data_IF_966432168738
#
_entry.id   IF_966432168738
#
_cell.length_a   1.000
_cell.length_b   1.000
_cell.length_c   1.000
_cell.angle_alpha   90.00
_cell.angle_beta   90.00
_cell.angle_gamma   90.00
#
_symmetry.space_group_name_H-M   'P 1'
#
loop_
_entity.id
_entity.type
_entity.pdbx_description
1 polymer ?
#
# COMPACT_ATOMS: atom_id res chain seq x y z
N UNK A 1 67.52 -11.02 26.36
CA UNK A 1 67.96 -12.52 26.54
C UNK A 1 67.26 -13.51 25.53
N UNK A 2 67.57 -14.29 24.91
CA UNK A 2 67.43 -15.10 24.08
C UNK A 2 65.94 -15.29 23.84
N UNK A 3 65.76 -15.49 22.49
CA UNK A 3 66.23 -16.26 21.18
C UNK A 3 64.94 -17.54 21.08
N UNK A 4 64.01 -17.64 19.93
CA UNK A 4 64.15 -18.26 19.13
C UNK A 4 63.67 -18.14 17.53
N UNK A 5 64.09 -18.76 16.67
CA UNK A 5 64.36 -17.74 14.79
C UNK A 5 63.27 -19.36 14.09
N UNK A 6 62.55 -18.93 12.55
CA UNK A 6 62.28 -19.72 11.72
C UNK A 6 61.02 -20.69 11.49
N UNK A 7 60.46 -20.51 10.94
CA UNK A 7 59.05 -21.22 10.19
C UNK A 7 58.75 -20.87 9.17
N UNK A 8 59.39 -20.52 8.03
CA UNK A 8 59.00 -19.87 6.92
C UNK A 8 57.80 -20.98 6.27
N UNK A 9 56.39 -20.50 5.98
CA UNK A 9 55.38 -20.97 5.33
C UNK A 9 54.89 -20.53 4.69
N UNK A 10 55.60 -20.46 2.95
CA UNK A 10 54.64 -20.07 2.30
C UNK A 10 53.42 -20.75 1.96
N UNK A 11 52.21 -20.14 2.73
CA UNK A 11 50.80 -20.40 2.39
C UNK A 11 50.54 -19.25 1.49
N UNK A 12 50.32 -19.96 0.07
CA UNK A 12 49.63 -19.06 -1.04
C UNK A 12 48.50 -18.67 -0.31
N UNK A 13 48.05 -17.45 0.27
CA UNK A 13 46.84 -16.73 0.46
C UNK A 13 45.95 -17.08 -1.34
N UNK A 14 45.79 -17.45 -1.45
CA UNK A 14 44.78 -17.51 -2.58
C UNK A 14 43.32 -16.26 -1.83
N UNK A 15 43.91 -14.28 -2.25
CA UNK A 15 43.03 -13.93 -1.89
C UNK A 15 42.08 -14.66 -3.11
N UNK A 16 40.95 -14.93 -2.47
CA UNK A 16 39.64 -15.28 -3.66
C UNK A 16 39.17 -14.03 -3.31
N UNK A 17 39.56 -12.88 -4.30
CA UNK A 17 39.00 -11.15 -4.26
C UNK A 17 37.82 -11.26 -4.97
N UNK A 18 36.90 -11.34 -4.12
CA UNK A 18 35.17 -11.23 -4.61
C UNK A 18 35.29 -9.94 -5.60
N UNK A 19 35.36 -10.82 -6.57
CA UNK A 19 35.06 -10.05 -7.98
C UNK A 19 34.32 -10.17 -8.63
N UNK A 20 32.99 -10.48 -7.57
CA UNK A 20 31.91 -10.72 -8.42
C UNK A 20 30.47 -9.80 -8.36
N UNK A 21 30.55 -8.68 -7.52
CA UNK A 21 29.52 -7.68 -7.65
C UNK A 21 30.09 -6.27 -8.57
N UNK A 22 31.24 -6.10 -9.05
CA UNK A 22 31.50 -4.98 -9.92
C UNK A 22 31.39 -5.43 -11.49
N UNK A 23 31.17 -6.51 -11.70
CA UNK A 23 31.37 -6.79 -13.01
C UNK A 23 30.28 -6.25 -14.10
N UNK A 24 29.25 -5.74 -13.65
CA UNK A 24 27.87 -5.07 -14.30
C UNK A 24 27.40 -3.80 -14.39
N UNK A 25 28.03 -3.12 -13.06
CA UNK A 25 27.59 -1.80 -12.74
C UNK A 25 27.64 -0.69 -14.23
N UNK A 26 28.95 -1.10 -15.30
CA UNK A 26 29.27 0.04 -16.27
C UNK A 26 28.21 -0.34 -17.14
N UNK A 27 27.85 -1.66 -17.42
CA UNK A 27 26.66 -1.71 -18.35
C UNK A 27 25.66 -1.12 -18.30
N UNK A 28 25.26 -1.27 -17.02
CA UNK A 28 24.13 -0.68 -16.57
C UNK A 28 24.21 0.90 -16.80
N UNK A 29 24.90 1.46 -16.17
CA UNK A 29 25.69 3.16 -17.12
C UNK A 29 25.41 3.30 -18.13
N UNK A 30 25.81 2.05 -19.07
CA UNK A 30 25.46 2.21 -20.27
C UNK A 30 24.22 2.20 -20.74
N UNK A 31 23.17 1.01 -20.33
CA UNK A 31 22.07 1.30 -20.60
C UNK A 31 21.39 2.25 -20.13
N UNK A 32 21.41 2.71 -18.77
CA UNK A 32 20.84 4.21 -18.35
C UNK A 32 21.43 5.29 -19.12
N UNK A 33 22.83 5.53 -20.18
CA UNK A 33 22.26 6.88 -21.02
C UNK A 33 22.10 6.27 -22.29
N UNK A 34 21.80 5.16 -22.69
CA UNK A 34 21.11 5.28 -23.85
C UNK A 34 19.61 5.39 -23.35
N UNK A 35 19.13 4.97 -22.31
CA UNK A 35 17.59 5.72 -22.21
C UNK A 35 17.37 6.92 -22.21
N UNK A 36 18.60 7.50 -21.32
CA UNK A 36 18.28 8.89 -21.07
C UNK A 36 18.62 9.68 -22.61
N UNK A 37 19.25 9.43 -23.40
CA UNK A 37 19.58 9.69 -25.41
C UNK A 37 18.01 9.13 -26.02
N UNK A 38 17.46 8.73 -25.14
CA UNK A 38 16.26 8.09 -26.06
C UNK A 38 16.51 6.98 -27.09
N UNK A 39 17.44 6.10 -26.87
CA UNK A 39 17.81 5.13 -28.26
C UNK A 39 17.33 3.92 -27.29
N UNK A 40 16.61 3.40 -27.35
CA UNK A 40 16.10 2.02 -27.02
C UNK A 40 15.87 0.81 -27.26
N UNK A 41 17.20 1.06 -28.64
CA UNK A 41 17.45 -0.19 -29.55
C UNK A 41 18.72 -0.53 -28.47
N UNK A 42 19.81 0.59 -28.32
CA UNK A 42 21.01 0.46 -27.88
C UNK A 42 20.82 0.14 -26.45
N UNK A 43 19.89 0.62 -25.84
CA UNK A 43 19.71 0.33 -24.90
C UNK A 43 19.84 -1.54 -24.19
N UNK A 44 18.61 -1.71 -24.99
CA UNK A 44 18.19 -3.32 -25.52
C UNK A 44 19.53 -4.10 -25.86
N UNK A 45 20.49 -3.81 -26.88
CA UNK A 45 21.46 -4.51 -26.84
C UNK A 45 22.72 -4.64 -25.89
N UNK A 46 22.81 -3.42 -24.47
CA UNK A 46 23.15 -3.55 -23.19
C UNK A 46 22.62 -4.64 -22.59
N UNK A 47 21.46 -4.59 -22.88
CA UNK A 47 20.84 -5.10 -21.74
C UNK A 47 21.49 -7.05 -22.03
N UNK A 48 21.31 -7.35 -22.95
CA UNK A 48 21.91 -8.78 -23.49
C UNK A 48 22.83 -9.57 -22.57
N UNK A 49 24.45 -8.52 -22.69
CA UNK A 49 25.63 -9.11 -21.97
C UNK A 49 25.06 -9.40 -20.55
N UNK A 50 24.19 -8.48 -19.91
CA UNK A 50 23.83 -8.45 -18.64
C UNK A 50 22.70 -9.60 -18.29
N UNK A 51 21.98 -9.86 -19.22
CA UNK A 51 21.09 -11.15 -19.43
C UNK A 51 21.84 -11.93 -18.79
N UNK A 52 22.97 -12.64 -20.08
CA UNK A 52 23.61 -13.77 -20.20
C UNK A 52 24.50 -13.74 -18.87
N UNK A 53 25.09 -12.88 -18.35
CA UNK A 53 26.50 -12.72 -17.11
C UNK A 53 25.53 -13.13 -16.02
N UNK A 54 24.20 -12.48 -15.53
CA UNK A 54 23.59 -12.80 -15.22
C UNK A 54 23.23 -14.22 -14.54
N UNK A 55 22.28 -14.67 -15.68
CA UNK A 55 22.14 -16.26 -15.57
C UNK A 55 23.40 -17.23 -15.59
N UNK A 56 24.42 -17.09 -15.94
CA UNK A 56 25.88 -17.83 -15.71
C UNK A 56 26.21 -17.40 -14.65
N UNK A 57 26.44 -16.67 -13.75
CA UNK A 57 26.70 -16.13 -12.16
C UNK A 57 25.42 -16.55 -11.30
N UNK A 58 23.99 -16.75 -11.77
CA UNK A 58 22.78 -17.15 -11.09
C UNK A 58 22.24 -15.98 -10.48
N UNK A 59 22.99 -14.82 -10.32
CA UNK A 59 22.14 -13.52 -9.86
C UNK A 59 20.41 -13.18 -10.54
N UNK A 60 19.99 -13.94 -10.22
CA UNK A 60 18.44 -14.24 -10.79
C UNK A 60 17.71 -13.39 -10.87
N UNK A 61 17.42 -12.48 -10.00
CA UNK A 61 17.08 -10.86 -9.38
C UNK A 61 17.27 -9.72 -10.92
N UNK A 62 18.84 -9.77 -10.75
CA UNK A 62 19.20 -9.28 -12.09
C UNK A 62 19.20 -9.27 -13.42
N UNK A 63 18.97 -10.83 -13.84
CA UNK A 63 18.35 -11.57 -14.76
C UNK A 63 16.98 -11.15 -14.93
N UNK A 64 16.13 -11.18 -13.88
CA UNK A 64 15.15 -10.93 -14.18
C UNK A 64 14.95 -9.73 -14.52
N UNK A 65 15.22 -8.57 -13.63
CA UNK A 65 14.75 -7.35 -13.93
C UNK A 65 15.40 -7.06 -15.39
N UNK A 66 16.66 -7.43 -15.76
CA UNK A 66 17.28 -7.29 -17.24
C UNK A 66 16.22 -7.80 -18.18
N UNK A 67 15.90 -8.75 -17.82
CA UNK A 67 15.21 -9.25 -18.79
C UNK A 67 13.56 -8.47 -19.06
N UNK A 68 13.16 -8.19 -17.76
CA UNK A 68 11.72 -6.89 -17.73
C UNK A 68 12.05 -5.96 -18.08
N UNK A 69 13.01 -5.23 -18.85
CA UNK A 69 13.18 -3.88 -19.06
C UNK A 69 13.79 -4.21 -20.46
N UNK A 70 14.31 -5.38 -20.90
CA UNK A 70 14.39 -5.49 -22.13
C UNK A 70 13.18 -5.84 -22.83
N UNK A 71 12.35 -7.05 -22.34
CA UNK A 71 10.86 -6.94 -23.12
C UNK A 71 10.15 -5.74 -23.38
N UNK A 72 10.31 -4.37 -21.88
CA UNK A 72 9.37 -3.20 -22.08
C UNK A 72 10.08 -2.06 -23.03
N UNK A 73 11.41 -2.27 -23.69
CA UNK A 73 12.16 -1.44 -23.92
C UNK A 73 11.64 -1.53 -25.66
N UNK A 74 12.06 -2.91 -25.94
CA UNK A 74 11.48 -3.66 -27.59
C UNK A 74 9.85 -3.36 -27.13
N UNK A 75 9.40 -3.11 -26.56
CA UNK A 75 7.65 -3.86 -27.12
C UNK A 75 6.46 -2.60 -26.12
N UNK A 76 6.49 -1.58 -26.17
CA UNK A 76 5.79 -0.54 -25.81
C UNK A 76 4.01 -0.90 -25.26
N UNK A 77 3.55 -1.47 -26.35
CA UNK A 77 2.37 -2.05 -26.14
C UNK A 77 2.05 -3.03 -24.86
N UNK A 78 1.56 -3.16 -23.79
CA UNK A 78 1.19 -3.80 -22.96
C UNK A 78 0.72 -5.09 -23.85
N UNK A 79 0.40 -5.42 -25.02
CA UNK A 79 -0.35 -6.56 -24.84
C UNK A 79 0.83 -7.68 -25.35
N UNK A 80 1.36 -6.94 -26.46
CA UNK A 80 3.16 -7.64 -27.13
C UNK A 80 3.89 -8.04 -25.73
N UNK A 81 3.68 -6.99 -25.12
CA UNK A 81 4.94 -6.76 -23.95
C UNK A 81 4.69 -8.47 -23.30
N UNK A 82 3.50 -8.65 -22.67
CA UNK A 82 3.14 -9.44 -22.10
C UNK A 82 3.19 -11.20 -22.65
N UNK A 83 2.86 -10.88 -24.07
CA UNK A 83 3.37 -12.36 -24.92
C UNK A 83 4.81 -12.78 -25.29
N UNK A 84 5.09 -11.61 -25.15
CA UNK A 84 6.73 -11.64 -25.45
C UNK A 84 7.60 -12.03 -23.94
N UNK A 85 7.17 -11.62 -22.74
CA UNK A 85 7.49 -12.16 -20.71
C UNK A 85 7.45 -13.38 -20.88
N UNK A 86 6.36 -13.63 -20.94
CA UNK A 86 5.71 -14.94 -21.48
C UNK A 86 6.08 -15.91 -22.13
N UNK A 87 6.70 -15.75 -23.35
CA UNK A 87 7.87 -16.69 -24.07
C UNK A 87 9.19 -16.33 -23.74
N UNK A 88 9.93 -15.58 -22.60
CA UNK A 88 10.78 -15.27 -21.76
C UNK A 88 11.14 -16.49 -20.84
N UNK A 89 9.85 -16.46 -20.02
CA UNK A 89 9.93 -17.03 -18.90
C UNK A 89 9.67 -19.01 -19.49
N UNK A 90 9.20 -19.17 -20.26
CA UNK A 90 8.82 -20.85 -20.82
C UNK A 90 10.67 -21.01 -20.42
N UNK A 91 11.53 -20.44 -21.44
CA UNK A 91 12.60 -20.19 -21.78
C UNK A 91 13.78 -20.10 -20.46
N UNK A 92 13.48 -19.52 -19.27
CA UNK A 92 13.76 -19.20 -18.45
C UNK A 92 14.44 -20.39 -16.91
N UNK A 93 15.36 -20.46 -16.57
CA UNK A 93 15.79 -21.49 -15.31
C UNK A 93 14.54 -21.67 -14.58
N UNK A 94 13.99 -22.35 -13.83
CA UNK A 94 13.30 -22.73 -12.52
C UNK A 94 13.73 -21.97 -11.36
N UNK A 95 14.64 -21.28 -11.23
CA UNK A 95 15.02 -20.09 -10.28
C UNK A 95 14.36 -18.88 -10.14
N UNK A 96 14.34 -18.95 -11.27
CA UNK A 96 13.95 -17.39 -11.74
C UNK A 96 12.04 -17.42 -12.45
N UNK A 97 11.42 -18.68 -12.17
CA UNK A 97 10.09 -18.75 -12.51
C UNK A 97 8.90 -18.02 -11.70
N UNK A 98 9.80 -17.81 -10.43
CA UNK A 98 8.95 -17.66 -9.56
C UNK A 98 8.21 -16.44 -9.69
N UNK A 99 9.44 -15.39 -9.40
CA UNK A 99 9.53 -13.92 -9.52
C UNK A 99 8.80 -13.82 -11.02
N UNK A 100 8.81 -14.64 -12.06
CA UNK A 100 8.56 -13.95 -13.44
C UNK A 100 6.98 -14.16 -13.88
N UNK A 101 6.74 -15.22 -12.98
CA UNK A 101 5.31 -15.45 -12.96
C UNK A 101 4.42 -14.10 -11.84
N UNK A 102 5.14 -14.10 -11.13
CA UNK A 102 4.93 -12.41 -10.19
C UNK A 102 4.60 -10.98 -11.13
N UNK A 103 5.55 -11.52 -12.12
CA UNK A 103 5.96 -9.94 -13.20
C UNK A 103 4.99 -9.89 -14.00
N UNK A 104 4.33 -11.06 -14.36
CA UNK A 104 3.34 -11.30 -15.39
C UNK A 104 1.83 -10.97 -14.75
N UNK A 105 1.44 -11.73 -13.46
CA UNK A 105 0.48 -11.19 -12.97
C UNK A 105 0.08 -9.92 -12.46
N UNK A 106 1.37 -9.21 -11.92
CA UNK A 106 1.30 -7.91 -11.97
C UNK A 106 1.15 -6.93 -13.89
N UNK A 107 1.99 -7.36 -14.61
CA UNK A 107 1.32 -6.90 -15.44
C UNK A 107 0.01 -6.84 -16.10
N UNK A 108 -0.49 -8.17 -16.49
CA UNK A 108 -1.69 -8.84 -16.87
C UNK A 108 -2.86 -7.21 -15.81
N UNK A 109 -2.32 -7.40 -14.60
CA UNK A 109 -3.49 -6.32 -13.85
C UNK A 109 -3.41 -4.74 -14.49
N UNK A 110 -1.67 -4.39 -14.16
CA UNK A 110 -1.58 -3.36 -15.34
C UNK A 110 -2.44 -2.67 -16.33
N UNK A 111 -2.28 -3.98 -17.22
CA UNK A 111 -3.29 -3.78 -18.23
C UNK A 111 -4.55 -3.87 -18.15
N UNK A 112 -5.44 -4.72 -16.64
CA UNK A 112 -6.98 -4.25 -16.81
C UNK A 112 -6.98 -2.79 -16.42
N UNK A 113 -5.89 -2.57 -15.29
CA UNK A 113 -6.99 -1.33 -14.99
C UNK A 113 -6.33 0.24 -15.77
N UNK A 114 -5.64 -0.43 -16.97
CA UNK A 114 -4.82 0.58 -18.28
C UNK A 114 -6.75 0.52 -18.92
N UNK A 115 -7.21 -0.73 -18.99
CA UNK A 115 -8.39 -1.00 -20.05
C UNK A 115 -9.83 -0.90 -19.18
N UNK A 116 -9.59 -0.42 -18.08
CA UNK A 116 -10.88 -0.48 -17.28
C UNK A 116 -12.23 -0.29 -17.89
N UNK A 117 -12.54 1.15 -18.35
CA UNK A 117 -13.63 1.27 -19.21
C UNK A 117 -14.06 -0.01 -20.11
N UNK A 118 -12.96 -0.48 -20.84
CA UNK A 118 -13.30 -1.73 -22.03
C UNK A 118 -14.10 -2.81 -21.25
N UNK A 119 -13.22 -3.16 -19.95
CA UNK A 119 -13.61 -4.30 -19.66
C UNK A 119 -15.10 -4.41 -18.72
N UNK A 120 -15.82 -2.95 -18.49
CA UNK A 120 -16.26 -2.75 -18.10
C UNK A 120 -17.96 -2.57 -18.84
N UNK A 121 -17.86 -2.21 -20.36
CA UNK A 121 -18.44 -1.83 -21.23
C UNK A 121 -18.83 -3.17 -22.08
N UNK A 122 -17.77 -4.63 -21.66
CA UNK A 122 -17.77 -5.98 -22.53
C UNK A 122 -19.17 -6.87 -22.21
N UNK A 123 -20.33 -6.73 -22.49
CA UNK A 123 -20.76 -8.20 -21.83
C UNK A 123 -20.25 -9.69 -22.21
N UNK A 124 -20.46 -10.33 -21.43
CA UNK A 124 -19.61 -12.01 -20.97
C UNK A 124 -19.96 -12.46 -22.64
N UNK A 125 -19.00 -12.43 -23.11
CA UNK A 125 -19.03 -12.88 -24.93
C UNK A 125 -18.63 -14.76 -24.86
N UNK A 126 -20.02 -15.15 -25.16
CA UNK A 126 -19.82 -16.38 -24.75
C UNK A 126 -18.92 -17.37 -25.66
N UNK A 127 -18.18 -16.61 -26.20
CA UNK A 127 -17.06 -17.01 -27.09
C UNK A 127 -15.55 -18.32 -26.47
N UNK A 128 -15.09 -19.14 -26.78
CA UNK A 128 -14.37 -19.75 -26.71
C UNK A 128 -12.70 -19.14 -26.51
N UNK A 129 -12.37 -18.63 -25.26
CA UNK A 129 -11.13 -17.37 -25.73
C UNK A 129 -9.47 -18.27 -26.50
N UNK A 130 -9.40 -17.70 -26.97
CA UNK A 130 -8.27 -18.13 -27.70
C UNK A 130 -7.04 -17.40 -27.02
N UNK A 131 -5.88 -17.51 -27.43
CA UNK A 131 -4.55 -16.57 -26.86
C UNK A 131 -4.44 -15.58 -26.54
N UNK A 132 -5.32 -14.82 -27.52
CA UNK A 132 -5.40 -13.12 -27.39
C UNK A 132 -6.33 -12.90 -26.07
N UNK A 133 -5.71 -12.54 -25.32
CA UNK A 133 -5.94 -12.14 -24.22
C UNK A 133 -7.02 -10.42 -24.05
N UNK A 134 -6.57 -10.15 -24.97
CA UNK A 134 -7.51 -8.75 -25.47
C UNK A 134 -9.26 -8.92 -25.74
N UNK A 135 -9.55 -10.21 -26.01
CA UNK A 135 -10.90 -10.83 -26.16
C UNK A 135 -11.25 -11.42 -25.01
N UNK A 136 -10.86 -11.29 -23.69
CA UNK A 136 -11.05 -12.05 -22.34
C UNK A 136 -11.78 -10.95 -21.77
N UNK A 137 -13.06 -11.86 -20.73
CA UNK A 137 -14.12 -11.59 -19.64
C UNK A 137 -13.18 -11.24 -19.02
N UNK A 138 -13.77 -10.44 -18.01
CA UNK A 138 -12.99 -10.01 -16.66
C UNK A 138 -12.69 -10.95 -15.66
N UNK A 139 -13.59 -12.28 -14.95
CA UNK A 139 -13.77 -13.10 -15.03
C UNK A 139 -12.24 -13.87 -15.06
N UNK A 140 -12.38 -14.45 -16.82
CA UNK A 140 -11.30 -15.22 -17.56
C UNK A 140 -9.77 -14.38 -17.30
N UNK A 141 -9.51 -12.74 -17.61
CA UNK A 141 -8.31 -12.06 -16.96
C UNK A 141 -7.69 -12.23 -15.57
N UNK A 142 -8.87 -11.83 -14.36
CA UNK A 142 -8.53 -12.65 -12.77
C UNK A 142 -8.12 -13.78 -12.74
N UNK A 143 -8.84 -14.84 -13.53
CA UNK A 143 -8.46 -16.26 -13.22
C UNK A 143 -6.77 -16.49 -13.87
N UNK A 144 -6.41 -15.79 -15.04
CA UNK A 144 -5.06 -15.90 -15.52
C UNK A 144 -3.89 -15.29 -14.74
N UNK A 145 -4.37 -14.30 -14.17
CA UNK A 145 -3.58 -13.67 -13.07
C UNK A 145 -3.24 -14.00 -11.53
N UNK A 146 -4.36 -14.71 -10.89
CA UNK A 146 -4.57 -16.37 -9.59
C UNK A 146 -4.14 -17.07 -10.45
N UNK A 147 -3.61 -17.76 -11.74
CA UNK A 147 -2.92 -18.92 -11.99
C UNK A 147 -1.85 -18.21 -11.99
N UNK A 148 -0.96 -17.06 -12.60
CA UNK A 148 0.31 -16.71 -12.42
C UNK A 148 0.70 -16.94 -10.79
N UNK A 149 0.21 -16.51 -9.72
CA UNK A 149 0.10 -16.06 -8.27
C UNK A 149 0.76 -17.50 -7.77
N UNK A 150 -0.65 -18.23 -8.08
CA UNK A 150 -0.48 -19.73 -7.73
C UNK A 150 0.90 -20.64 -8.38
N UNK A 151 1.28 -20.69 -9.33
CA UNK A 151 2.25 -20.84 -10.01
C UNK A 151 3.34 -19.97 -9.37
N UNK A 152 3.78 -18.76 -8.75
CA UNK A 152 4.94 -18.11 -8.89
C UNK A 152 4.56 -18.67 -7.12
N UNK A 153 3.69 -19.05 -6.44
CA UNK A 153 4.41 -19.79 -4.91
C UNK A 153 4.24 -21.03 -5.12
N UNK A 154 4.28 -21.85 -6.19
CA UNK A 154 4.19 -23.46 -6.20
C UNK A 154 5.24 -24.08 -5.52
N UNK A 155 6.30 -23.84 -5.42
CA UNK A 155 7.62 -23.88 -4.75
C UNK A 155 7.96 -22.91 -3.31
N UNK A 156 6.99 -23.16 -2.62
CA UNK A 156 6.94 -22.58 -1.10
C UNK A 156 8.23 -22.78 -0.07
N UNK A 157 8.58 -24.10 -0.29
CA UNK A 157 9.27 -24.45 0.72
C UNK A 157 10.89 -24.05 0.04
N UNK A 158 11.17 -23.61 -0.96
CA UNK A 158 11.96 -22.88 -1.39
C UNK A 158 12.17 -21.93 -1.24
N UNK A 159 11.09 -21.06 -1.12
CA UNK A 159 10.93 -19.35 -1.95
C UNK A 159 11.52 -19.16 -0.12
N UNK A 160 10.65 -19.66 1.48
CA UNK A 160 11.06 -19.60 2.71
C UNK A 160 12.36 -19.73 2.64
N UNK A 161 13.31 -19.72 1.87
CA UNK A 161 14.63 -19.80 2.14
C UNK A 161 15.56 -18.63 2.06
N UNK A 162 14.64 -18.24 0.44
CA UNK A 162 15.49 -17.16 0.01
C UNK A 162 15.49 -15.75 1.09
N UNK A 163 16.41 -15.16 1.29
CA UNK A 163 15.90 -13.91 1.57
C UNK A 163 15.52 -12.73 0.78
N UNK A 164 14.48 -11.88 0.77
CA UNK A 164 14.08 -10.78 0.12
C UNK A 164 15.09 -10.02 -0.39
N UNK A 165 15.94 -9.89 0.83
CA UNK A 165 17.05 -8.50 0.23
C UNK A 165 18.39 -8.90 -0.89
N UNK A 166 18.07 -10.95 -1.19
CA UNK A 166 18.68 -11.37 -2.58
C UNK A 166 18.10 -10.75 -3.52
N UNK A 167 17.03 -9.73 -3.50
CA UNK A 167 16.11 -9.57 -4.49
C UNK A 167 15.82 -8.28 -4.72
N UNK A 168 16.85 -7.22 -3.69
CA UNK A 168 16.81 -5.76 -3.85
C UNK A 168 17.09 -5.25 -5.06
N UNK A 169 17.59 -5.87 -6.17
CA UNK A 169 17.82 -5.08 -7.55
C UNK A 169 16.55 -4.60 -8.09
N UNK A 170 15.83 -5.75 -8.06
CA UNK A 170 14.58 -6.02 -8.25
C UNK A 170 13.50 -5.51 -7.97
N UNK A 171 13.16 -5.63 -6.73
CA UNK A 171 12.63 -4.86 -5.70
C UNK A 171 12.59 -3.16 -5.22
N UNK A 172 11.37 -2.14 -5.68
CA UNK A 172 11.40 -0.87 -5.07
C UNK A 172 11.24 -1.14 -3.33
N UNK A 173 12.30 -0.75 -2.49
CA UNK A 173 11.87 -0.60 -1.49
C UNK A 173 10.64 0.54 -0.76
N UNK A 174 9.74 -0.50 -0.21
CA UNK A 174 8.82 0.38 0.63
C UNK A 174 9.04 0.81 1.74
N UNK A 175 7.86 1.29 2.53
CA UNK A 175 8.27 1.86 3.90
C UNK A 175 7.69 0.43 5.18
N UNK A 176 8.11 -0.70 4.20
CA UNK A 176 7.69 -2.10 5.54
C UNK A 176 8.81 -2.68 5.33
N UNK A 177 9.53 -2.82 6.67
CA UNK A 177 10.97 -3.15 7.39
C UNK A 177 11.00 -5.05 6.88
N UNK A 178 12.19 -4.92 6.03
CA UNK A 178 12.36 -6.43 5.69
C UNK A 178 11.97 -7.36 6.69
N UNK A 179 12.21 -7.22 8.28
CA UNK A 179 12.19 -8.10 8.98
C UNK A 179 10.58 -8.55 9.36
N UNK A 180 9.50 -7.34 8.61
CA UNK A 180 8.34 -8.19 8.57
C UNK A 180 7.87 -9.13 6.93
N UNK A 181 8.34 -8.99 6.70
CA UNK A 181 8.70 -10.26 5.10
C UNK A 181 10.03 -10.16 4.78
N UNK A 182 10.45 -11.41 5.39
CA UNK A 182 11.82 -11.21 5.54
C UNK A 182 12.60 -12.22 4.06
N UNK A 183 11.65 -13.13 3.61
CA UNK A 183 11.43 -13.95 2.60
C UNK A 183 10.87 -13.20 0.97
N UNK A 184 11.23 -13.79 0.12
CA UNK A 184 10.77 -14.08 -1.09
C UNK A 184 9.51 -14.31 -0.99
N UNK A 185 9.24 -15.53 -0.20
CA UNK A 185 7.63 -16.04 -0.45
C UNK A 185 7.18 -15.23 0.72
N UNK A 186 7.18 -14.23 1.47
CA UNK A 186 6.39 -13.49 2.31
C UNK A 186 5.99 -11.96 1.20
N UNK A 187 7.07 -11.42 0.10
CA UNK A 187 6.91 -10.62 -0.37
C UNK A 187 5.66 -11.03 -1.40
N UNK A 188 6.20 -12.43 -2.11
CA UNK A 188 4.90 -12.85 -3.33
C UNK A 188 3.67 -13.13 -2.95
N UNK A 189 3.86 -13.78 -1.31
CA UNK A 189 2.21 -13.91 -0.54
C UNK A 189 1.64 -12.72 -0.43
N UNK A 190 2.51 -11.91 0.13
CA UNK A 190 1.30 -10.35 0.11
C UNK A 190 1.46 -9.61 -1.23
N UNK A 191 1.68 -10.02 -2.44
CA UNK A 191 1.51 -9.63 -3.47
C UNK A 191 0.34 -10.19 -4.31
N UNK A 192 0.10 -11.08 -3.78
CA UNK A 192 -1.17 -12.15 -3.99
C UNK A 192 -2.37 -12.06 -3.34
N UNK A 193 -1.54 -11.93 -2.15
CA UNK A 193 -3.16 -10.89 -1.29
C UNK A 193 -4.05 -9.45 -1.26
N UNK A 194 -2.78 -8.94 -2.15
CA UNK A 194 -3.27 -7.45 -2.15
C UNK A 194 -3.87 -7.60 -4.03
N UNK A 195 -3.85 -8.79 -4.50
CA UNK A 195 -4.53 -8.90 -5.62
C UNK A 195 -5.65 -9.43 -5.29
N UNK A 196 -6.39 -10.64 -4.43
CA UNK A 196 -7.01 -11.45 -4.00
C UNK A 196 -7.99 -10.14 -3.10
N UNK A 197 -7.56 -9.39 -2.61
CA UNK A 197 -8.29 -8.73 -1.75
C UNK A 197 -8.76 -7.16 -2.39
N UNK A 198 -8.76 -6.83 -3.90
CA UNK A 198 -8.83 -5.80 -4.34
C UNK A 198 -9.97 -5.76 -4.51
N UNK A 199 -10.65 -4.21 -4.48
CA UNK A 199 -12.06 -3.92 -4.77
C UNK A 199 -12.48 -4.49 -5.79
N UNK A 200 -12.02 -4.10 -7.01
CA UNK A 200 -12.44 -4.91 -8.18
C UNK A 200 -12.86 -6.40 -8.43
N UNK A 201 -12.23 -6.98 -7.57
CA UNK A 201 -12.62 -8.43 -7.35
C UNK A 201 -14.01 -8.51 -7.41
N UNK A 202 -15.14 -7.60 -6.95
CA UNK A 202 -16.44 -7.68 -6.78
C UNK A 202 -17.01 -7.21 -8.37
N UNK A 203 -16.40 -6.49 -8.98
CA UNK A 203 -16.85 -6.86 -10.12
C UNK A 203 -16.99 -7.91 -11.57
N UNK A 204 -16.23 -8.99 -11.20
CA UNK A 204 -15.84 -9.94 -11.79
C UNK A 204 -16.93 -11.27 -10.60
N UNK A 205 -17.10 -11.31 -9.54
CA UNK A 205 -17.43 -12.12 -8.66
C UNK A 205 -18.92 -12.93 -9.27
N UNK A 206 -18.91 -14.30 -9.01
CA UNK A 206 -20.16 -15.47 -9.45
C UNK A 206 -21.51 -14.57 -8.44
N UNK A 207 -22.45 -15.31 -8.25
CA UNK A 207 -23.83 -14.78 -7.77
C UNK A 207 -23.72 -15.24 -6.24
N UNK A 208 -23.40 -17.09 -6.49
CA UNK A 208 -23.17 -17.60 -4.82
C UNK A 208 -21.38 -17.25 -4.88
N UNK A 209 -21.27 -16.44 -4.98
CA UNK A 209 -19.71 -16.00 -4.20
C UNK A 209 -19.51 -16.20 -3.13
N UNK A 210 -18.47 -16.77 -2.55
CA UNK A 210 -17.86 -16.78 -0.83
C UNK A 210 -17.71 -15.20 -0.32
N UNK A 211 -18.59 -15.51 0.61
CA UNK A 211 -18.71 -14.25 1.72
C UNK A 211 -18.30 -14.37 2.80
N UNK A 212 -17.32 -13.30 3.56
CA UNK A 212 -17.17 -13.36 4.86
C UNK A 212 -17.73 -12.68 5.55
N UNK A 213 -18.27 -13.75 6.97
CA UNK A 213 -19.21 -12.86 7.85
C UNK A 213 -17.80 -12.27 9.00
N UNK A 214 -18.40 -11.58 9.49
CA UNK A 214 -17.41 -10.53 10.69
C UNK A 214 -17.89 -11.71 11.80
N UNK A 215 -18.89 -12.78 12.18
CA UNK A 215 -18.66 -14.06 13.16
C UNK A 215 -18.15 -15.20 13.22
N UNK A 216 -16.82 -15.20 11.46
CA UNK A 216 -16.14 -16.23 11.51
C UNK A 216 -15.15 -16.11 12.08
N UNK A 217 -14.06 -17.20 12.28
CA UNK A 217 -12.64 -16.64 13.04
C UNK A 217 -11.80 -15.80 12.50
N UNK A 218 -12.13 -14.45 11.41
CA UNK A 218 -10.94 -13.84 10.76
C UNK A 218 -10.68 -12.82 12.16
N UNK A 219 -11.85 -12.72 13.18
CA UNK A 219 -10.88 -11.46 14.49
C UNK A 219 -10.65 -12.38 15.35
N UNK A 220 -10.84 -13.93 15.61
CA UNK A 220 -10.71 -15.22 16.23
C UNK A 220 -9.03 -15.08 16.86
N UNK A 221 -8.44 -15.75 17.76
CA UNK A 221 -7.20 -16.18 17.91
C UNK A 221 -6.41 -16.48 16.56
N UNK A 222 -4.81 -16.29 16.61
CA UNK A 222 -4.15 -17.08 15.28
C UNK A 222 -4.68 -18.71 15.49
N UNK A 223 -5.00 -18.94 16.66
CA UNK A 223 -4.82 -20.73 17.28
C UNK A 223 -6.27 -20.72 16.31
N UNK A 224 -7.36 -20.54 16.33
CA UNK A 224 -8.63 -20.86 16.24
C UNK A 224 -8.69 -20.13 14.49
N UNK A 225 -7.71 -19.38 14.77
CA UNK A 225 -8.16 -19.39 12.75
C UNK A 225 -7.11 -20.03 12.21
N UNK A 226 -6.16 -20.55 12.75
CA UNK A 226 -5.54 -21.55 11.41
C UNK A 226 -6.18 -22.90 11.42
N UNK A 227 -7.28 -23.18 12.46
CA UNK A 227 -8.09 -24.64 12.99
C UNK A 227 -9.23 -23.75 11.73
N UNK A 228 -9.49 -22.76 11.25
CA UNK A 228 -10.80 -22.65 10.62
C UNK A 228 -10.58 -22.91 9.54
N UNK A 229 -12.13 -24.16 8.74
CA UNK A 229 -11.96 -24.74 7.43
C UNK A 229 -12.46 -23.30 6.66
N UNK A 230 -12.91 -22.57 5.77
CA UNK A 230 -13.84 -21.86 5.27
C UNK A 230 -14.88 -22.75 4.59
N UNK A 231 -16.17 -22.98 5.15
CA UNK A 231 -17.26 -23.86 3.77
C UNK A 231 -17.34 -22.83 2.65
N UNK A 232 -17.08 -23.50 1.30
CA UNK A 232 -17.07 -22.96 0.24
C UNK A 232 -17.23 -24.12 -0.80
N UNK A 233 -17.92 -23.92 -2.06
CA UNK A 233 -18.16 -24.32 -3.08
C UNK A 233 -17.28 -23.98 -4.37
N UNK A 234 -16.52 -22.67 -4.00
CA UNK A 234 -16.13 -22.06 -4.79
C UNK A 234 -14.39 -22.13 -4.28
N UNK A 235 -13.88 -23.27 -4.56
CA UNK A 235 -12.44 -23.50 -4.38
C UNK A 235 -11.52 -21.97 -4.70
N UNK A 236 -12.03 -21.36 -5.36
CA UNK A 236 -10.99 -20.07 -6.23
C UNK A 236 -11.53 -18.79 -6.02
N UNK A 237 -12.55 -18.66 -4.99
CA UNK A 237 -13.02 -17.97 -4.41
C UNK A 237 -11.78 -16.81 -3.81
N UNK A 238 -11.71 -15.50 -4.25
CA UNK A 238 -10.87 -14.36 -4.37
C UNK A 238 -10.37 -14.52 -2.58
N UNK A 239 -11.21 -14.46 -2.00
CA UNK A 239 -11.30 -14.24 -0.72
C UNK A 239 -10.74 -15.42 0.18
N UNK A 240 -11.47 -16.21 -0.45
CA UNK A 240 -10.88 -17.82 0.11
C UNK A 240 -9.62 -18.40 0.04
N UNK A 241 -8.76 -17.43 -1.14
CA UNK A 241 -7.60 -17.40 -1.51
C UNK A 241 -6.91 -16.59 -0.47
N UNK A 242 -7.23 -15.22 -0.57
CA UNK A 242 -6.56 -14.57 0.35
C UNK A 242 -6.02 -15.29 1.99
N UNK A 243 -7.56 -15.82 3.08
CA UNK A 243 -7.27 -16.24 4.09
C UNK A 243 -6.79 -17.47 4.15
N UNK A 244 -6.49 -18.33 3.15
CA UNK A 244 -5.75 -19.06 2.67
C UNK A 244 -4.39 -19.09 3.09
N UNK A 245 -3.77 -18.35 2.32
CA UNK A 245 -2.62 -17.39 2.05
C UNK A 245 -2.19 -16.73 3.44
N UNK A 246 -3.11 -16.04 4.15
CA UNK A 246 -2.73 -15.72 5.97
C UNK A 246 -2.56 -17.06 6.43
N UNK A 247 -3.33 -17.99 6.27
CA UNK A 247 -2.97 -19.02 6.95
C UNK A 247 -1.34 -19.57 7.16
N UNK A 248 -1.44 -19.94 5.53
CA UNK A 248 -0.03 -20.31 5.78
C UNK A 248 1.37 -19.34 5.61
N UNK A 249 1.31 -17.98 5.49
CA UNK A 249 1.98 -17.26 5.83
C UNK A 249 2.52 -17.35 7.39
N UNK A 250 1.45 -17.06 8.11
CA UNK A 250 1.00 -17.45 9.71
C UNK A 250 1.82 -18.47 10.31
N UNK A 251 1.14 -19.75 9.36
CA UNK A 251 1.75 -20.57 10.25
C UNK A 251 3.76 -20.83 9.70
N UNK A 252 4.22 -20.62 8.74
CA UNK A 252 5.30 -20.02 8.31
C UNK A 252 6.26 -19.62 9.38
N UNK A 253 5.61 -18.00 10.03
CA UNK A 253 6.11 -17.34 10.96
C UNK A 253 6.01 -18.20 12.33
N UNK A 254 5.48 -19.02 12.61
CA UNK A 254 4.51 -19.55 13.94
C UNK A 254 6.05 -19.56 15.11
N UNK A 255 6.89 -20.31 14.69
CA UNK A 255 7.97 -20.53 15.56
C UNK A 255 9.16 -19.50 15.53
N UNK A 256 8.89 -18.36 14.22
CA UNK A 256 9.82 -17.59 14.42
C UNK A 256 11.01 -17.06 16.00
N UNK A 257 11.80 -16.93 16.09
CA UNK A 257 12.62 -16.10 17.11
C UNK A 257 12.10 -14.88 17.46
N UNK A 258 11.64 -13.42 16.55
CA UNK A 258 12.01 -12.37 16.64
C UNK A 258 10.34 -12.04 16.43
N UNK A 259 9.45 -13.10 15.89
CA UNK A 259 7.84 -12.69 15.59
C UNK A 259 7.39 -11.60 14.77
N UNK A 260 8.19 -10.63 14.30
CA UNK A 260 8.28 -9.60 13.63
C UNK A 260 7.11 -10.13 12.58
N UNK A 261 7.78 -11.04 11.59
CA UNK A 261 6.75 -11.43 10.64
C UNK A 261 5.54 -12.35 10.58
N UNK A 262 5.48 -12.73 11.63
CA UNK A 262 4.31 -13.28 12.48
C UNK A 262 3.27 -12.05 12.95
N UNK A 263 3.86 -10.88 13.58
CA UNK A 263 3.16 -9.91 14.02
C UNK A 263 2.13 -9.15 12.94
N UNK A 264 3.10 -8.99 11.73
CA UNK A 264 2.52 -8.26 10.84
C UNK A 264 1.65 -8.97 9.58
N UNK A 265 1.77 -10.19 9.73
CA UNK A 265 0.77 -11.03 9.10
C UNK A 265 -0.84 -11.37 9.52
N UNK A 266 -0.40 -11.66 11.16
CA UNK A 266 -1.63 -11.23 12.15
C UNK A 266 -2.24 -10.13 12.10
N UNK A 267 -1.66 -8.66 12.10
CA UNK A 267 -1.75 -7.58 11.94
C UNK A 267 -2.85 -7.63 10.82
N UNK A 268 -2.14 -7.50 9.63
CA UNK A 268 -2.61 -7.45 8.30
C UNK A 268 -3.91 -8.54 8.09
N UNK A 269 -3.90 -9.77 8.82
CA UNK A 269 -5.14 -10.09 9.00
C UNK A 269 -6.30 -9.93 9.23
N UNK A 270 -6.02 -9.04 9.96
CA UNK A 270 -7.29 -8.56 11.18
C UNK A 270 -7.80 -7.54 10.10
N UNK A 271 -7.09 -6.42 9.35
CA UNK A 271 -7.15 -5.28 8.92
C UNK A 271 -8.00 -6.07 7.63
N UNK A 272 -7.98 -7.02 6.97
CA UNK A 272 -8.04 -7.61 5.66
C UNK A 272 -9.75 -8.16 5.85
N UNK A 273 -9.98 -8.67 7.19
CA UNK A 273 -11.41 -9.24 7.76
C UNK A 273 -11.82 -8.01 7.89
N UNK A 274 -11.46 -6.84 8.36
CA UNK A 274 -12.57 -5.86 8.75
C UNK A 274 -12.89 -4.89 7.64
N UNK A 275 -12.08 -4.85 6.39
CA UNK A 275 -12.18 -4.48 5.09
C UNK A 275 -13.79 -4.90 4.31
N UNK A 276 -13.34 -5.93 4.41
CA UNK A 276 -14.61 -7.00 3.36
C UNK A 276 -15.44 -7.86 4.42
N UNK A 277 -15.22 -7.79 5.46
CA UNK A 277 -16.15 -8.73 5.85
C UNK A 277 -17.66 -8.04 6.24
N UNK A 278 -18.81 -8.46 6.20
CA UNK A 278 -20.10 -8.23 6.47
C UNK A 278 -20.96 -8.86 8.14
N UNK A 279 -21.68 -7.50 8.90
CA UNK A 279 -22.00 -8.24 9.86
C UNK A 279 -22.64 -7.10 10.92
N UNK A 280 -23.30 -6.78 11.67
CA UNK A 280 -23.31 -5.78 12.69
C UNK A 280 -22.53 -5.51 13.83
N UNK A 281 -21.63 -6.68 14.35
CA UNK A 281 -20.62 -7.28 15.10
C UNK A 281 -19.94 -6.88 14.56
N UNK A 282 -18.96 -6.48 13.52
CA UNK A 282 -17.82 -6.34 12.73
C UNK A 282 -17.36 -5.15 13.74
N UNK A 283 -17.39 -3.99 13.85
CA UNK A 283 -17.08 -3.32 14.60
C UNK A 283 -16.23 -3.64 15.96
N UNK A 284 -17.18 -4.51 16.86
CA UNK A 284 -17.02 -4.70 18.03
C UNK A 284 -15.81 -5.76 18.33
N UNK A 285 -16.29 -6.64 17.41
CA UNK A 285 -15.18 -7.93 17.18
C UNK A 285 -13.83 -7.96 16.86
N UNK A 286 -13.75 -6.77 15.53
CA UNK A 286 -12.06 -5.95 15.09
C UNK A 286 -11.65 -5.02 16.24
N UNK A 287 -12.27 -4.28 17.08
CA UNK A 287 -11.98 -3.67 18.15
C UNK A 287 -11.06 -4.23 19.28
N UNK A 288 -12.12 -5.55 19.40
CA UNK A 288 -11.52 -6.61 20.70
C UNK A 288 -10.48 -7.34 20.21
N UNK A 289 -10.30 -7.90 18.74
CA UNK A 289 -8.82 -8.46 18.45
C UNK A 289 -7.99 -7.76 18.21
N UNK A 290 -8.11 -6.24 18.30
CA UNK A 290 -7.06 -5.48 18.07
C UNK A 290 -6.45 -4.92 19.33
N UNK A 291 -7.19 -4.80 20.70
CA UNK A 291 -7.39 -4.70 21.40
C UNK A 291 -6.28 -5.60 22.53
N UNK A 292 -7.23 -6.78 22.49
CA UNK A 292 -5.92 -8.01 22.89
C UNK A 292 -4.81 -8.19 21.98
N UNK A 293 -3.95 -7.62 20.50
CA UNK A 293 -3.30 -7.56 19.65
C UNK A 293 -2.38 -7.02 20.36
N UNK A 294 -2.97 -5.78 21.23
CA UNK A 294 -1.93 -4.58 22.00
C UNK A 294 -1.67 -5.11 23.02
N UNK A 295 -2.73 -5.93 23.75
CA UNK A 295 -1.92 -6.34 24.97
C UNK A 295 -1.41 -7.36 25.38
N UNK A 296 -1.35 -8.42 24.00
CA UNK A 296 -0.02 -8.94 23.92
C UNK A 296 1.22 -8.88 23.61
N UNK A 297 1.10 -7.97 22.41
CA UNK A 297 2.40 -7.36 22.09
C UNK A 297 3.00 -5.63 22.24
N UNK A 298 2.54 -5.77 23.55
CA UNK A 298 2.73 -3.83 23.52
C UNK A 298 4.17 -3.95 23.84
N UNK A 299 4.98 -4.65 23.89
CA UNK A 299 6.71 -4.74 23.77
C UNK A 299 7.22 -4.33 22.41
N UNK A 300 6.40 -4.73 20.87
CA UNK A 300 6.75 -4.81 19.56
C UNK A 300 6.33 -3.32 19.60
N UNK A 301 7.11 -2.63 18.35
CA UNK A 301 6.72 -1.15 17.56
C UNK A 301 5.32 -1.62 17.04
N UNK A 302 5.14 -3.00 16.09
CA UNK A 302 3.57 -3.26 15.93
C UNK A 302 2.47 -2.93 16.44
N UNK A 303 2.40 -2.89 17.90
CA UNK A 303 1.43 -2.57 19.14
C UNK A 303 0.85 -1.28 18.20
N UNK A 304 1.80 -0.23 18.07
CA UNK A 304 1.28 1.41 18.10
C UNK A 304 0.07 1.03 16.74
N UNK A 305 0.94 0.24 15.61
CA UNK A 305 0.00 0.08 14.29
C UNK A 305 -1.55 -0.08 14.18
N UNK A 306 -1.94 -0.99 15.63
CA UNK A 306 -2.97 -1.83 16.08
C UNK A 306 -3.57 -0.93 16.42
N UNK A 307 -2.88 -0.04 17.74
CA UNK A 307 -3.45 1.05 18.06
C UNK A 307 -4.05 2.04 17.74
N UNK A 308 -3.51 2.16 16.43
CA UNK A 308 -4.21 3.32 15.52
C UNK A 308 -5.42 2.73 14.86
N UNK A 309 -5.27 1.39 14.34
CA UNK A 309 -6.37 1.04 13.77
C UNK A 309 -7.40 1.00 15.02
N UNK A 310 -7.42 0.65 16.18
CA UNK A 310 -8.19 0.52 17.26
C UNK A 310 -8.57 2.16 17.16
N UNK A 311 -7.77 3.27 17.47
CA UNK A 311 -8.31 4.33 17.50
C UNK A 311 -9.26 4.99 16.33
N UNK A 312 -9.03 4.50 15.20
CA UNK A 312 -9.70 4.94 14.02
C UNK A 312 -10.78 4.70 14.04
N UNK A 313 -11.77 3.21 14.39
CA UNK A 313 -12.35 2.43 14.46
C UNK A 313 -13.53 3.17 15.27
N UNK A 314 -13.30 3.17 16.12
CA UNK A 314 -13.56 4.31 17.69
C UNK A 314 -13.95 5.93 17.03
N UNK A 315 -12.61 6.54 16.59
CA UNK A 315 -13.29 7.75 15.99
C UNK A 315 -14.14 7.77 14.73
N UNK A 316 -14.54 6.76 14.07
CA UNK A 316 -15.54 6.14 12.71
C UNK A 316 -17.30 5.83 13.74
N UNK A 317 -17.06 5.58 14.86
CA UNK A 317 -18.35 5.37 16.06
C UNK A 317 -18.36 6.46 16.75
N UNK A 318 -17.54 7.95 16.04
CA UNK A 318 -18.37 9.26 17.09
C UNK A 318 -17.68 9.15 18.31
N UNK A 319 -16.87 8.45 18.71
CA UNK A 319 -16.24 8.58 20.02
C UNK A 319 -15.04 9.28 20.22
N UNK A 320 -14.65 10.66 19.76
CA UNK A 320 -13.66 10.86 19.13
C UNK A 320 -12.48 11.10 20.29
N UNK A 321 -13.47 11.46 21.86
CA UNK A 321 -12.36 11.39 22.82
C UNK A 321 -11.83 10.29 23.56
N UNK A 322 -12.44 9.06 23.15
CA UNK A 322 -11.61 7.58 23.36
C UNK A 322 -11.19 7.32 22.33
N UNK A 323 -11.02 8.14 21.06
CA UNK A 323 -9.98 7.87 19.65
C UNK A 323 -9.25 8.30 20.36
N UNK A 324 -8.86 9.84 20.35
CA UNK A 324 -7.67 10.45 20.96
C UNK A 324 -7.20 10.03 22.27
N UNK A 325 -7.68 9.20 22.83
CA UNK A 325 -7.02 8.64 24.35
C UNK A 325 -6.29 7.71 23.88
N UNK A 326 -6.69 6.64 22.88
CA UNK A 326 -5.95 5.34 22.38
C UNK A 326 -5.26 5.89 21.28
N UNK A 327 -5.36 6.88 20.70
CA UNK A 327 -4.13 7.05 19.72
C UNK A 327 -2.78 7.79 20.68
N UNK A 328 -2.64 8.49 21.70
CA UNK A 328 -2.08 9.23 22.48
C UNK A 328 -1.01 7.81 23.12
N UNK A 329 -1.95 7.00 23.32
CA UNK A 329 -1.02 5.44 24.27
C UNK A 329 0.02 5.43 23.01
N UNK A 330 -0.49 5.08 21.61
CA UNK A 330 0.22 4.51 20.79
C UNK A 330 1.32 5.35 20.36
N UNK A 331 1.18 6.42 20.04
CA UNK A 331 2.35 7.45 20.14
C UNK A 331 3.04 8.09 20.93
N UNK A 332 2.78 7.72 22.43
CA UNK A 332 3.91 8.05 23.48
C UNK A 332 4.48 6.41 23.59
N UNK A 333 3.58 5.36 23.48
CA UNK A 333 4.65 3.97 23.32
C UNK A 333 5.95 3.99 22.49
N UNK A 334 5.74 4.49 20.95
CA UNK A 334 6.39 3.99 20.08
C UNK A 334 6.49 5.32 19.27
N UNK A 335 6.93 6.62 19.30
CA UNK A 335 6.78 7.73 19.19
C UNK A 335 7.21 7.88 17.08
N UNK A 336 8.49 7.11 17.10
CA UNK A 336 9.28 7.10 15.68
C UNK A 336 8.69 6.19 15.19
N UNK A 337 7.70 5.52 15.23
CA UNK A 337 7.29 3.74 14.22
C UNK A 337 6.28 4.96 13.47
N UNK A 338 6.12 3.81 12.54
CA UNK A 338 4.99 4.20 11.82
C UNK A 338 3.43 4.38 12.54
N UNK A 339 3.16 3.45 13.41
CA UNK A 339 2.40 3.31 14.33
C UNK A 339 2.00 4.33 14.90
N UNK A 340 3.27 5.04 15.66
CA UNK A 340 3.17 6.31 16.19
C UNK A 340 3.19 7.40 15.70
N UNK A 341 3.40 7.54 14.43
CA UNK A 341 2.89 8.50 13.31
C UNK A 341 1.46 8.86 12.68
N UNK A 342 0.70 7.84 12.92
CA UNK A 342 0.01 7.60 12.50
C UNK A 342 -1.25 8.03 13.22
N UNK A 343 -1.10 7.66 14.61
CA UNK A 343 -1.69 8.06 16.04
C UNK A 343 -1.84 9.47 16.15
N UNK A 344 -0.48 10.35 15.68
CA UNK A 344 0.02 11.32 16.05
C UNK A 344 -0.91 12.25 15.03
N UNK A 345 -1.28 11.71 13.94
CA UNK A 345 -1.92 12.49 12.52
C UNK A 345 -3.11 12.21 12.89
N UNK A 346 -3.98 11.18 13.85
CA UNK A 346 -5.04 11.21 14.21
C UNK A 346 -5.33 12.04 15.13
N UNK A 347 -4.42 12.10 15.85
CA UNK A 347 -4.78 13.21 17.05
C UNK A 347 -4.83 14.50 16.69
N UNK A 348 -4.08 15.39 15.74
CA UNK A 348 -3.73 16.45 15.03
C UNK A 348 -5.17 16.42 13.96
N UNK A 349 -6.04 15.52 13.58
CA UNK A 349 -6.95 15.83 12.76
C UNK A 349 -8.14 15.93 13.76
N UNK A 350 -8.20 15.14 15.19
CA UNK A 350 -9.79 15.29 15.92
C UNK A 350 -9.22 16.80 16.63
N UNK A 351 -8.18 17.39 17.03
CA UNK A 351 -7.81 18.51 17.68
C UNK A 351 -7.78 19.94 16.57
N UNK A 352 -7.77 19.15 15.22
CA UNK A 352 -7.74 20.42 14.71
C UNK A 352 -8.86 21.00 14.45
N UNK A 353 -8.74 22.98 14.21
CA UNK A 353 -9.48 23.83 14.71
C UNK A 353 -9.82 24.27 13.68
N UNK A 354 -11.43 24.29 13.71
CA UNK A 354 -12.28 24.62 12.08
C UNK A 354 -13.48 25.46 12.68
N UNK A 355 -13.65 26.14 11.81
CA UNK A 355 -15.08 26.87 11.38
C UNK A 355 -15.35 27.27 10.03
N UNK A 356 -16.42 26.66 10.14
CA UNK A 356 -17.47 27.29 9.19
C UNK A 356 -18.54 28.56 9.47
N UNK A 357 -18.59 29.50 8.59
CA UNK A 357 -19.13 30.62 9.10
C UNK A 357 -20.26 30.61 7.60
N UNK A 358 -21.67 30.23 7.85
CA UNK A 358 -22.70 30.89 6.68
C UNK A 358 -23.70 31.84 6.75
N UNK A 359 -23.72 33.14 5.84
CA UNK A 359 -24.87 34.07 6.56
C UNK A 359 -25.29 34.62 4.65
N UNK A 360 -26.54 35.25 4.69
CA UNK A 360 -26.94 35.32 3.71
C UNK A 360 -26.01 37.03 2.97
N UNK A 361 -25.86 36.83 1.96
CA UNK A 361 -24.96 38.09 0.53
C UNK A 361 -25.49 39.09 0.78
N UNK A 362 -26.83 39.44 1.06
CA UNK A 362 -27.25 40.88 1.08
C UNK A 362 -28.52 41.01 2.25
N UNK A 363 -27.67 41.65 2.93
CA UNK A 363 -28.28 42.14 4.22
C UNK A 363 -29.66 43.27 4.20
N UNK A 364 -31.16 43.22 4.81
CA UNK A 364 -31.96 43.58 4.70
C UNK A 364 -32.32 43.78 5.96
N UNK A 365 -33.45 45.06 6.38
CA UNK A 365 -34.21 44.82 7.95
C UNK A 365 -35.47 43.14 7.58
N UNK A 366 -35.37 42.91 9.04
CA UNK A 366 -34.25 42.87 9.71
C UNK A 366 -33.06 41.98 9.53
N UNK A 367 -32.56 42.62 10.55
CA UNK A 367 -30.51 42.08 10.20
C UNK A 367 -30.60 40.62 10.15
N UNK A 368 -29.86 39.37 9.07
CA UNK A 368 -29.69 37.89 9.27
C UNK A 368 -28.87 37.29 10.36
N UNK A 369 -29.21 36.54 10.42
CA UNK A 369 -28.29 35.76 11.27
C UNK A 369 -26.70 35.38 10.71
N UNK A 370 -25.78 35.00 11.25
CA UNK A 370 -24.55 34.38 11.10
C UNK A 370 -24.69 33.01 11.75
N UNK A 371 -24.54 32.01 11.03
CA UNK A 371 -24.78 30.60 11.42
C UNK A 371 -22.78 30.19 11.36
N UNK A 372 -22.79 29.39 12.84
CA UNK A 372 -21.65 29.20 12.46
C UNK A 372 -21.45 27.80 13.25
N UNK A 373 -20.27 26.96 12.33
CA UNK A 373 -20.18 25.40 12.95
C UNK A 373 -19.12 25.30 13.01
N UNK A 374 -18.28 25.00 13.92
CA UNK A 374 -17.14 24.75 14.85
C UNK A 374 -16.43 24.06 15.69
N UNK A 375 -15.41 23.58 15.20
CA UNK A 375 -14.81 22.32 16.12
C UNK A 375 -13.04 22.67 16.60
N UNK A 376 -13.11 22.94 18.05
CA UNK A 376 -12.08 23.22 18.97
C UNK A 376 -11.28 24.66 18.75
N UNK A 377 -12.46 25.77 18.43
CA UNK A 377 -12.21 27.29 18.98
C UNK A 377 -13.42 27.65 20.19
N UNK A 378 -12.82 28.53 20.86
CA UNK A 378 -13.50 28.99 21.99
C UNK A 378 -14.02 30.20 21.55
N UNK A 379 -13.26 30.91 20.25
CA UNK A 379 -14.00 32.84 20.17
C UNK A 379 -13.74 32.71 18.45
N UNK A 380 -14.42 33.05 18.44
CA UNK A 380 -14.71 33.81 16.94
C UNK A 380 -14.61 36.00 16.96
N UNK A 381 -13.70 35.94 15.92
CA UNK A 381 -14.08 37.96 15.89
C UNK A 381 -14.42 38.25 13.91
N UNK A 382 -15.26 39.08 14.35
CA UNK A 382 -16.01 39.49 13.43
C UNK A 382 -15.65 41.20 13.33
N UNK A 383 -15.16 41.58 11.37
CA UNK A 383 -14.82 42.55 11.48
C UNK A 383 -15.75 43.01 10.20
N UNK A 384 -16.65 44.35 10.37
CA UNK A 384 -17.15 44.58 9.12
C UNK A 384 -16.46 45.63 8.50
N UNK A 385 -15.86 45.64 7.52
CA UNK A 385 -15.18 47.02 6.87
C UNK A 385 -15.68 47.34 5.70
N UNK A 386 -15.59 48.82 5.24
CA UNK A 386 -16.23 49.03 3.95
C UNK A 386 -15.24 48.16 2.57
N UNK A 387 -16.04 48.02 1.95
CA UNK A 387 -15.69 47.77 0.45
C UNK A 387 -16.19 48.64 -0.64
N UNK A 388 -15.02 48.96 -1.60
CA UNK A 388 -15.92 49.51 -2.84
C UNK A 388 -16.44 49.18 -4.12
N UNK A 389 -17.42 48.97 -3.87
CA UNK A 389 -18.22 48.07 -5.03
C UNK A 389 -18.01 48.36 -6.51
N UNK A 390 -17.98 49.92 -6.25
CA UNK A 390 -17.79 50.79 -7.87
C UNK A 390 -15.92 50.19 -8.48
N UNK A 391 -15.05 50.12 -7.54
CA UNK A 391 -13.92 49.48 -7.72
C UNK A 391 -13.86 48.15 -8.13
N UNK A 392 -14.89 47.56 -7.72
CA UNK A 392 -14.79 45.87 -8.13
C UNK A 392 -15.35 46.10 -9.32
N UNK A 393 -16.46 46.74 -9.29
CA UNK A 393 -17.43 46.52 -10.92
C UNK A 393 -16.37 46.92 -12.00
N UNK A 394 -15.36 47.98 -12.39
CA UNK A 394 -14.40 48.39 -12.78
C UNK A 394 -12.64 47.10 -12.40
N UNK A 395 -12.63 46.49 -11.94
CA UNK A 395 -11.58 45.53 -11.44
C UNK A 395 -11.65 44.70 -12.81
N UNK A 396 -11.24 43.45 -13.10
CA UNK A 396 -11.12 42.01 -14.01
C UNK A 396 -11.84 40.95 -12.78
N UNK A 397 -11.94 41.49 -11.52
CA UNK A 397 -12.43 39.90 -10.94
C UNK A 397 -13.90 39.32 -10.95
N UNK A 398 -14.20 38.40 -11.54
CA UNK A 398 -15.20 37.43 -11.37
C UNK A 398 -16.13 37.43 -10.26
N UNK A 399 -15.70 37.68 -9.05
CA UNK A 399 -16.97 37.56 -7.52
C UNK A 399 -15.79 38.57 -6.76
N UNK A 400 -16.47 39.24 -5.57
CA UNK A 400 -16.21 39.32 -4.80
C UNK A 400 -15.64 39.18 -3.76
N UNK A 401 -16.10 37.86 -3.26
CA UNK A 401 -15.64 36.85 -2.49
C UNK A 401 -14.15 36.23 -2.86
N UNK A 402 -14.02 36.42 -4.48
CA UNK A 402 -12.55 35.56 -4.91
C UNK A 402 -11.29 36.38 -4.67
N UNK A 403 -10.99 36.70 -3.45
CA UNK A 403 -9.76 37.00 -3.02
C UNK A 403 -8.11 36.21 -3.33
N UNK A 404 -7.05 37.37 -3.57
CA UNK A 404 -5.67 36.26 -3.35
C UNK A 404 -5.23 36.87 -2.02
N UNK A 405 -4.19 36.46 -1.49
CA UNK A 405 -3.32 36.42 -0.58
C UNK A 405 -2.90 37.71 -0.40
N UNK A 406 -3.07 38.74 -1.11
CA UNK A 406 -2.57 40.50 -0.94
C UNK A 406 -3.53 41.16 -0.70
N UNK A 407 -5.09 41.12 -1.27
CA UNK A 407 -6.20 41.35 -1.38
C UNK A 407 -6.30 41.50 0.10
N UNK A 408 -6.82 39.71 0.45
CA UNK A 408 -7.01 39.40 1.84
C UNK A 408 -6.41 40.43 3.30
N UNK A 409 -4.66 40.68 2.57
CA UNK A 409 -4.10 41.57 4.09
C UNK A 409 -4.51 43.06 3.76
N UNK A 410 -4.90 43.82 2.22
CA UNK A 410 -5.25 44.66 2.69
C UNK A 410 -6.56 45.14 3.19
N UNK A 411 -7.44 44.01 3.14
CA UNK A 411 -8.73 44.16 3.47
C UNK A 411 -8.86 44.06 5.19
N UNK A 412 -7.90 43.05 5.98
CA UNK A 412 -7.51 43.21 7.23
C UNK A 412 -6.50 43.84 7.73
N UNK A 413 -6.22 45.14 7.08
CA UNK A 413 -5.47 46.18 7.49
C UNK A 413 -6.42 47.75 7.36
N UNK A 414 -7.71 47.58 7.18
CA UNK A 414 -8.79 48.55 7.30
C UNK A 414 -9.49 48.67 8.11
N UNK A 415 -9.53 50.03 8.55
CA UNK A 415 -11.01 50.34 9.81
C UNK A 415 -11.89 49.59 9.32
N UNK A 416 -12.02 48.88 10.55
CA UNK A 416 -13.53 48.28 10.50
C UNK A 416 -14.59 49.65 11.07
N UNK A 417 -15.60 49.36 10.27
CA UNK A 417 -17.01 49.98 10.53
C UNK A 417 -17.66 49.44 12.08
N UNK A 418 -17.76 48.14 11.71
CA UNK A 418 -18.43 47.54 12.98
C UNK A 418 -17.42 46.39 13.28
N UNK A 419 -16.74 45.81 14.57
CA UNK A 419 -16.47 45.07 14.90
C UNK A 419 -17.34 44.32 16.42
N UNK A 420 -16.85 43.03 16.66
CA UNK A 420 -17.53 42.37 17.85
C UNK A 420 -17.12 40.77 17.29
N UNK A 421 -16.75 40.59 19.18
CA UNK A 421 -16.45 38.60 19.18
C UNK A 421 -17.66 37.92 19.83
N UNK A 422 -17.76 36.71 19.76
CA UNK A 422 -18.55 35.93 20.06
C UNK A 422 -17.60 34.82 21.28
N UNK A 423 -17.80 34.78 22.42
CA UNK A 423 -16.90 33.34 23.02
C UNK A 423 -18.42 31.84 22.39
N UNK A 424 -17.60 31.12 21.75
CA UNK A 424 -18.16 29.63 21.80
C UNK A 424 -17.68 28.98 23.21
N UNK A 425 -19.11 28.53 22.80
CA UNK A 425 -18.96 26.78 23.90
C UNK A 425 -17.74 26.27 23.68
N UNK A 426 -17.07 25.52 24.65
CA UNK A 426 -16.02 24.52 24.29
C UNK A 426 -16.59 23.05 23.83
N UNK A 427 -16.20 22.60 22.93
CA UNK A 427 -16.23 21.09 22.01
C UNK A 427 -15.65 20.40 22.74
N UNK A 428 -16.00 19.85 23.81
CA UNK A 428 -14.90 18.70 25.13
C UNK A 428 -14.66 17.55 24.15
N UNK A 429 -16.15 17.17 23.61
CA UNK A 429 -15.76 16.14 22.68
C UNK A 429 -15.76 16.21 21.14
N UNK A 430 -14.76 17.08 21.09
CA UNK A 430 -14.52 17.42 19.58
C UNK A 430 -15.45 17.28 18.88
N UNK A 431 -16.29 17.36 18.89
CA UNK A 431 -17.68 17.41 17.62
C UNK A 431 -18.10 18.56 17.35
N UNK A 432 -18.71 18.94 16.53
CA UNK A 432 -19.53 20.46 15.75
C UNK A 432 -20.50 20.59 15.88
#
# INVERSE_FOLDING_TARGET
MFHRILGLAVVFCLLLTLVHADSRDELWKEVQQAEKKGLPKTAVQKLEPIIKSAIEDKDFDEAVKAIAKKVSLETPKSEERIQKFQTELDKSPAAMKPVMHAVLAHWYWTYFQQNRYRFMQRTQTSAPPGKDFTTWSLPRLFNEIGTHYQAALKEADKLQKVPVADWDELLEKGTVPDSYRPTLYDFLVHEAIDFYASGEQAAAKPEDAFELSAGSPIFSSVDDFLKWTPDSTDEEAPTLQAIQLYQKLITFHRNDKANAALLDADLSRLKFGYNIAFGEEKNARYKAALEKFVDQNGDHQISARATHDWAAVVHSEDDWVKARSIAQRGMNRYPDSIGGKQCYNLIQQIEARQSQITTERVWNKPLPTIDITYRNITKVFFRVVPFDHQEFISSQRWSPESLNNNQRQEILKRKPVKEWSHDLPKTEDYQQ
#
